data_IF_736861539750
#
_entry.id   IF_736861539750
#
_cell.length_a   1.000
_cell.length_b   1.000
_cell.length_c   1.000
_cell.angle_alpha   90.00
_cell.angle_beta   90.00
_cell.angle_gamma   90.00
#
_symmetry.space_group_name_H-M   'P 1'
#
loop_
_entity.id
_entity.type
_entity.pdbx_description
1 polymer ?
#
# COMPACT_ATOMS: atom_id res chain seq x y z
N UNK A 1 -14.24 41.69 13.70
CA UNK A 1 -14.24 40.44 12.76
C UNK A 1 -13.38 39.28 12.88
N UNK A 2 -13.92 37.91 12.66
CA UNK A 2 -13.62 36.83 12.71
C UNK A 2 -13.70 36.21 11.10
N UNK A 3 -12.34 35.83 10.83
CA UNK A 3 -12.24 34.76 9.68
C UNK A 3 -12.97 33.57 9.73
N UNK A 4 -13.60 33.46 8.60
CA UNK A 4 -14.59 31.93 7.75
C UNK A 4 -13.82 31.63 7.29
N UNK A 5 -13.58 30.03 7.41
CA UNK A 5 -12.81 29.53 6.35
C UNK A 5 -13.16 28.77 5.76
N UNK A 6 -13.83 28.48 4.76
CA UNK A 6 -14.09 27.29 3.89
C UNK A 6 -13.53 26.08 3.49
N UNK A 7 -14.32 25.25 3.58
CA UNK A 7 -13.58 23.80 3.36
C UNK A 7 -13.67 23.39 1.93
N UNK A 8 -12.01 23.28 1.26
CA UNK A 8 -11.42 22.43 0.62
C UNK A 8 -12.39 21.14 -0.22
N UNK A 9 -12.50 20.17 0.77
CA UNK A 9 -12.82 18.83 1.25
C UNK A 9 -11.08 17.99 1.45
N UNK A 10 -11.49 16.98 1.81
CA UNK A 10 -9.59 15.60 1.93
C UNK A 10 -9.07 15.87 0.61
N UNK A 11 -8.40 17.02 0.26
CA UNK A 11 -7.42 17.22 -0.67
C UNK A 11 -6.22 17.38 -0.22
N UNK A 12 -5.08 16.09 -0.93
CA UNK A 12 -3.71 16.48 -0.45
C UNK A 12 -3.13 17.81 -0.65
N UNK A 13 -1.69 18.53 -0.49
CA UNK A 13 -1.21 19.76 -0.72
C UNK A 13 -1.49 19.55 -2.70
N UNK A 14 -1.01 18.61 -3.34
CA UNK A 14 -0.60 18.99 -5.15
C UNK A 14 -1.65 19.58 -5.41
N UNK A 15 -3.32 19.74 -4.98
CA UNK A 15 -4.59 20.04 -5.45
C UNK A 15 -4.66 21.10 -4.66
N UNK A 16 -4.09 22.00 -3.90
CA UNK A 16 -3.96 22.83 -3.49
C UNK A 16 -3.16 23.71 -3.70
N UNK A 17 -2.06 23.54 -4.40
CA UNK A 17 -0.92 23.96 -5.09
C UNK A 17 -1.50 24.22 -6.57
N UNK A 18 -1.66 23.37 -6.89
CA UNK A 18 -2.21 23.48 -8.47
C UNK A 18 -3.59 23.95 -8.95
N UNK A 19 -4.36 23.92 -8.41
CA UNK A 19 -5.88 24.66 -8.27
C UNK A 19 -5.88 25.65 -7.47
N UNK A 20 -5.51 25.89 -6.48
CA UNK A 20 -5.21 27.29 -5.66
C UNK A 20 -4.28 28.01 -5.19
N UNK A 21 -2.95 27.73 -5.80
CA UNK A 21 -1.66 28.45 -5.67
C UNK A 21 -1.20 28.40 -4.22
N UNK A 22 -1.44 27.83 -3.25
CA UNK A 22 -1.00 27.83 -1.97
C UNK A 22 -1.06 26.53 -1.73
N UNK A 23 -0.25 25.93 -0.39
CA UNK A 23 0.14 24.96 0.22
C UNK A 23 -0.51 25.25 1.63
N UNK A 24 -1.68 24.95 2.23
CA UNK A 24 -1.37 25.17 3.41
C UNK A 24 -0.65 24.46 4.31
N UNK A 25 -0.72 25.24 5.41
CA UNK A 25 0.49 25.25 6.29
C UNK A 25 0.19 23.66 7.07
N UNK A 26 -1.11 23.68 7.71
CA UNK A 26 -1.74 22.40 8.22
C UNK A 26 -2.63 22.28 7.21
N UNK A 27 -2.13 20.83 6.95
CA UNK A 27 -3.70 19.90 6.29
C UNK A 27 -3.51 18.71 6.45
N UNK A 28 -4.60 17.99 7.34
CA UNK A 28 -4.78 17.23 7.88
C UNK A 28 -4.85 15.67 6.90
N UNK A 29 -5.26 16.45 5.63
CA UNK A 29 -4.89 15.29 4.38
C UNK A 29 -3.44 14.89 3.58
N UNK A 30 -2.69 15.44 4.26
CA UNK A 30 -1.00 15.54 3.87
C UNK A 30 -0.59 14.11 3.82
N UNK A 31 0.24 13.76 2.43
CA UNK A 31 0.49 12.53 2.71
C UNK A 31 1.44 12.25 1.95
N UNK A 32 2.36 11.63 1.77
CA UNK A 32 3.34 10.82 1.00
C UNK A 32 2.54 9.53 -0.08
N UNK A 33 2.36 9.61 -1.41
CA UNK A 33 1.97 8.14 -2.22
C UNK A 33 2.99 7.38 -2.39
N UNK A 34 3.07 6.23 -1.17
CA UNK A 34 4.20 4.86 -1.47
C UNK A 34 2.93 4.25 -2.57
N UNK A 35 4.43 3.49 -3.64
CA UNK A 35 3.91 3.23 -4.63
C UNK A 35 4.68 1.70 -4.81
N UNK A 36 4.13 0.45 -4.51
CA UNK A 36 4.88 -0.42 -4.50
C UNK A 36 5.28 -0.96 -5.85
N UNK A 37 7.09 -1.70 -6.57
CA UNK A 37 7.39 -2.19 -7.43
C UNK A 37 6.41 -2.73 -8.37
N UNK A 38 6.48 -2.89 -9.87
CA UNK A 38 5.37 -2.52 -11.12
C UNK A 38 5.93 -4.46 -11.21
N UNK A 39 4.76 -5.28 -11.61
CA UNK A 39 5.27 -6.57 -12.18
C UNK A 39 5.98 -7.05 -13.17
N UNK A 40 6.19 -5.67 -13.60
CA UNK A 40 7.35 -6.36 -15.03
C UNK A 40 8.75 -6.24 -14.46
N UNK A 41 9.25 -6.28 -13.35
CA UNK A 41 9.60 -6.25 -12.99
C UNK A 41 10.25 -7.36 -11.81
N UNK A 42 9.97 -7.91 -11.52
CA UNK A 42 9.40 -8.96 -11.00
C UNK A 42 10.27 -10.43 -10.99
N UNK A 43 10.94 -11.22 -10.43
CA UNK A 43 10.64 -12.67 -11.04
C UNK A 43 9.74 -13.37 -11.54
N UNK A 44 9.45 -14.64 -11.90
CA UNK A 44 8.66 -16.10 -12.27
C UNK A 44 8.17 -16.08 -10.83
N UNK A 45 8.76 -16.75 -10.13
CA UNK A 45 8.43 -17.03 -8.76
C UNK A 45 7.83 -16.22 -7.92
N UNK A 46 8.22 -14.88 -7.82
CA UNK A 46 7.68 -13.94 -6.70
C UNK A 46 6.53 -13.73 -7.56
N UNK A 47 5.71 -13.45 -9.10
CA UNK A 47 5.00 -13.15 -9.76
C UNK A 47 4.08 -14.14 -9.50
N UNK A 48 4.38 -15.49 -9.51
CA UNK A 48 3.47 -16.83 -9.56
C UNK A 48 2.67 -16.45 -7.86
N UNK A 49 3.38 -16.24 -6.76
CA UNK A 49 3.20 -15.50 -5.47
C UNK A 49 1.89 -14.98 -5.52
N UNK A 50 2.41 -13.51 -6.07
CA UNK A 50 1.89 -12.70 -6.16
C UNK A 50 0.11 -12.49 -6.78
N UNK A 51 0.13 -13.25 -7.68
CA UNK A 51 -1.05 -13.93 -8.02
C UNK A 51 -2.03 -14.86 -7.25
N UNK A 52 -1.05 -15.48 -6.59
CA UNK A 52 -2.03 -16.58 -6.01
C UNK A 52 -2.55 -15.54 -4.50
N UNK A 53 -1.36 -14.80 -4.10
CA UNK A 53 -2.16 -13.36 -3.28
C UNK A 53 -3.35 -12.71 -3.55
N UNK A 54 -3.84 -12.79 -5.05
CA UNK A 54 -4.65 -12.36 -5.47
C UNK A 54 -4.31 -10.38 -6.24
N UNK A 55 -3.40 -10.26 -5.87
CA UNK A 55 -3.33 -8.95 -6.09
C UNK A 55 -2.92 -8.92 -7.35
N UNK A 56 -4.46 -7.55 -7.61
CA UNK A 56 -4.79 -7.66 -9.33
C UNK A 56 -3.90 -6.36 -9.94
N UNK A 57 -3.32 -5.61 -9.06
CA UNK A 57 -2.75 -4.06 -9.36
C UNK A 57 -1.63 -4.34 -8.17
N UNK A 58 -0.52 -3.47 -8.74
CA UNK A 58 0.65 -3.07 -7.59
C UNK A 58 -0.02 -2.13 -6.55
N UNK A 59 -0.11 -2.24 -5.24
CA UNK A 59 -0.67 -1.81 -3.96
C UNK A 59 0.39 0.14 -4.15
N UNK A 60 -0.63 0.66 -3.98
CA UNK A 60 -0.09 1.71 -3.59
C UNK A 60 -0.70 2.92 -2.26
N UNK A 61 -0.32 3.40 -1.09
CA UNK A 61 -0.96 3.90 -0.07
C UNK A 61 -0.26 5.16 0.43
N UNK A 62 -1.59 5.96 0.71
CA UNK A 62 -0.96 7.30 0.81
C UNK A 62 -0.69 7.38 2.63
N UNK A 63 1.05 7.98 2.61
CA UNK A 63 1.44 7.85 3.95
C UNK A 63 1.48 9.02 4.98
N UNK A 64 0.23 9.04 5.61
CA UNK A 64 -0.17 10.39 6.58
C UNK A 64 1.13 10.61 7.70
N UNK A 65 1.00 11.33 8.84
CA UNK A 65 1.42 11.51 10.22
C UNK A 65 1.05 10.06 11.26
N UNK A 66 0.16 9.31 10.79
CA UNK A 66 0.14 8.02 11.68
C UNK A 66 1.20 6.59 11.66
N UNK A 67 1.80 6.69 10.44
CA UNK A 67 3.15 6.33 9.95
C UNK A 67 2.83 4.93 9.68
N UNK A 68 1.04 4.43 9.71
CA UNK A 68 0.42 3.35 9.52
C UNK A 68 0.62 2.86 7.87
N UNK A 69 1.07 1.68 7.89
CA UNK A 69 1.14 0.61 6.31
C UNK A 69 -0.20 -0.11 6.59
N UNK A 70 -0.86 -0.14 5.51
CA UNK A 70 -1.67 -1.28 5.41
C UNK A 70 -1.72 -2.82 5.26
N UNK A 71 -1.53 -4.04 6.01
CA UNK A 71 -1.02 -5.28 5.70
C UNK A 71 -0.94 -5.31 4.05
N UNK A 72 -2.30 -5.14 3.12
CA UNK A 72 -1.72 -5.51 2.12
C UNK A 72 -0.48 -5.05 1.52
N UNK A 73 0.00 -3.85 1.41
CA UNK A 73 1.48 -3.24 0.80
C UNK A 73 2.30 -3.50 1.85
N UNK A 74 2.47 -4.14 3.33
CA UNK A 74 3.29 -4.59 3.77
C UNK A 74 3.51 -6.19 3.36
N UNK A 75 2.75 -6.72 3.26
CA UNK A 75 2.40 -8.24 2.60
C UNK A 75 3.50 -8.21 1.26
N UNK A 76 2.62 -6.96 0.24
CA UNK A 76 3.61 -7.37 -0.72
C UNK A 76 5.19 -7.08 -0.73
N UNK A 77 5.41 -5.96 -0.20
CA UNK A 77 6.47 -5.41 -0.08
C UNK A 77 7.73 -6.58 0.92
N UNK A 78 6.62 -7.53 1.79
CA UNK A 78 7.38 -9.01 2.10
C UNK A 78 7.85 -9.27 1.00
N UNK A 79 6.63 -9.72 0.44
CA UNK A 79 6.87 -10.96 -0.61
C UNK A 79 8.03 -10.83 -1.55
N UNK A 80 7.80 -9.18 -2.02
CA UNK A 80 8.95 -8.87 -2.89
C UNK A 80 10.66 -9.51 -2.43
N UNK A 81 10.61 -9.25 -0.76
CA UNK A 81 11.73 -9.73 -0.29
C UNK A 81 12.68 -11.25 -0.36
N UNK A 82 11.86 -11.90 -0.25
CA UNK A 82 11.15 -13.51 -0.09
C UNK A 82 12.57 -13.90 -0.62
N UNK A 83 12.97 -15.11 -0.03
CA UNK A 83 13.78 -16.03 -0.71
C UNK A 83 13.08 -17.54 -1.12
N UNK A 84 13.75 -18.46 -2.08
CA UNK A 84 12.96 -19.69 -2.63
C UNK A 84 12.39 -20.13 -1.65
N UNK A 85 12.76 -20.49 -0.53
CA UNK A 85 12.82 -21.17 0.85
C UNK A 85 10.95 -20.72 1.43
N UNK A 86 11.35 -18.97 1.46
CA UNK A 86 10.25 -18.30 2.06
C UNK A 86 8.95 -18.08 1.15
N UNK A 87 9.07 -18.57 -0.26
CA UNK A 87 8.20 -18.17 -1.26
C UNK A 87 7.36 -19.39 -1.28
N UNK A 88 8.25 -21.00 -1.03
CA UNK A 88 7.29 -21.94 -0.81
C UNK A 88 6.56 -22.41 -0.22
N UNK A 89 7.44 -21.68 1.30
CA UNK A 89 6.63 -22.02 2.57
C UNK A 89 5.09 -20.67 2.70
N UNK A 90 5.18 -19.62 1.82
CA UNK A 90 3.80 -19.12 2.01
C UNK A 90 2.98 -19.66 0.39
N UNK A 91 3.42 -19.99 -0.37
CA UNK A 91 2.37 -20.85 -0.99
C UNK A 91 1.64 -22.25 -0.74
N UNK A 92 2.69 -22.87 0.38
CA UNK A 92 1.96 -23.95 1.08
C UNK A 92 0.74 -23.43 1.94
N UNK A 93 0.77 -21.95 3.10
CA UNK A 93 0.00 -21.51 3.40
C UNK A 93 -1.24 -21.01 2.67
N UNK A 94 -0.67 -20.37 1.34
CA UNK A 94 -2.35 -19.71 0.51
C UNK A 94 -2.88 -21.05 -0.05
N UNK A 95 -2.32 -21.83 -0.26
CA UNK A 95 -3.27 -23.18 -0.61
C UNK A 95 -3.44 -24.14 0.38
N UNK A 96 -3.68 -23.86 1.67
CA UNK A 96 -4.20 -24.24 2.89
C UNK A 96 -5.19 -24.01 3.49
N UNK A 97 -4.57 -22.44 3.23
CA UNK A 97 -5.61 -21.78 4.13
C UNK A 97 -6.92 -21.23 3.42
N UNK A 98 -8.01 -21.77 2.40
CA UNK A 98 -9.08 -22.18 1.96
C UNK A 98 -9.89 -20.95 1.92
N UNK A 99 -9.19 -19.90 2.21
CA UNK A 99 -10.57 -18.83 3.18
C UNK A 99 -10.29 -17.89 3.65
N UNK A 100 -9.02 -18.36 4.87
CA UNK A 100 -8.43 -17.60 6.29
C UNK A 100 -7.34 -16.34 5.43
N UNK A 101 -7.53 -15.07 5.05
CA UNK A 101 -6.78 -14.17 4.67
C UNK A 101 -6.34 -13.50 5.73
N UNK A 102 -6.57 -13.26 7.45
CA UNK A 102 -5.35 -12.71 8.41
C UNK A 102 -4.58 -14.06 8.72
N UNK A 103 -4.63 -15.54 8.44
CA UNK A 103 -3.92 -16.09 8.76
C UNK A 103 -2.68 -16.12 7.50
N UNK A 104 -3.09 -15.93 6.09
CA UNK A 104 -2.28 -15.63 5.28
C UNK A 104 -1.37 -14.53 5.24
N UNK A 105 -2.05 -13.45 5.59
CA UNK A 105 -1.30 -11.84 5.74
C UNK A 105 0.21 -12.11 6.62
N UNK A 106 -0.64 -12.67 7.97
CA UNK A 106 0.39 -13.01 9.04
C UNK A 106 1.52 -13.91 9.06
N UNK A 107 1.65 -14.76 8.50
CA UNK A 107 2.47 -16.32 7.73
C UNK A 107 3.67 -15.55 6.76
N UNK A 108 2.68 -14.05 5.91
CA UNK A 108 3.27 -13.93 4.93
C UNK A 108 3.91 -12.39 4.86
N UNK A 109 3.81 -12.05 5.84
CA UNK A 109 4.37 -10.06 6.14
C UNK A 109 5.55 -10.48 7.08
#
# INVERSE_FOLDING_TARGET
>A
NEQVFEDYGDNNDLIYLLFHGFVPIDNPFRCIKLVAPTFNTLSSNILSLIKQLKFQNTPNQCIDSSYQLNKALVVYLTTLSFNKKEINQCEKVVNESISDWNHVFDECS
#
